data_IF_974206946126
#
_entry.id   IF_974206946126
#
_cell.length_a   1.000
_cell.length_b   1.000
_cell.length_c   1.000
_cell.angle_alpha   90.00
_cell.angle_beta   90.00
_cell.angle_gamma   90.00
#
_symmetry.space_group_name_H-M   'P 1'
#
loop_
_entity.id
_entity.type
_entity.pdbx_description
1 polymer ?
#
# COMPACT_ATOMS: atom_id res chain seq x y z
N UNK A 1 -3.72 -44.87 -51.01
CA UNK A 1 -3.65 -45.35 -49.80
C UNK A 1 -2.93 -45.05 -49.01
N UNK A 2 -2.93 -43.63 -48.08
CA UNK A 2 -2.07 -43.50 -47.72
C UNK A 2 -2.66 -43.55 -46.01
N UNK A 3 -2.30 -43.86 -44.98
CA UNK A 3 -2.89 -44.09 -43.92
C UNK A 3 -2.77 -42.53 -42.70
N UNK A 4 -3.90 -42.40 -42.27
CA UNK A 4 -4.30 -41.03 -41.46
C UNK A 4 -4.04 -41.20 -40.22
N UNK A 5 -2.73 -40.75 -40.04
CA UNK A 5 -2.42 -40.76 -38.37
C UNK A 5 -3.16 -40.16 -37.47
N UNK A 6 -3.95 -40.80 -37.00
CA UNK A 6 -4.83 -39.93 -35.45
C UNK A 6 -4.03 -38.98 -34.31
N UNK A 7 -3.63 -38.08 -34.51
CA UNK A 7 -2.97 -36.73 -33.18
C UNK A 7 -4.35 -37.13 -32.01
N UNK A 8 -3.87 -37.93 -31.40
CA UNK A 8 -4.35 -37.49 -29.61
C UNK A 8 -4.01 -36.26 -29.00
N UNK A 9 -4.30 -35.32 -28.89
CA UNK A 9 -3.91 -34.26 -28.03
C UNK A 9 -4.95 -34.24 -26.49
N UNK A 10 -4.06 -35.17 -25.82
CA UNK A 10 -3.99 -35.13 -24.60
C UNK A 10 -3.50 -34.02 -23.78
N UNK A 11 -5.08 -33.23 -23.71
CA UNK A 11 -5.54 -32.50 -23.00
C UNK A 11 -5.66 -32.67 -21.72
N UNK A 12 -4.33 -32.07 -21.17
CA UNK A 12 -3.80 -31.79 -19.49
C UNK A 12 -4.86 -30.97 -18.92
N UNK A 13 -5.87 -31.33 -18.04
CA UNK A 13 -6.33 -30.62 -17.06
C UNK A 13 -5.89 -29.89 -15.94
N UNK A 14 -5.16 -28.97 -16.57
CA UNK A 14 -5.05 -27.80 -15.30
C UNK A 14 -6.04 -28.25 -13.83
N UNK A 15 -5.58 -28.80 -13.16
CA UNK A 15 -6.24 -28.31 -11.98
C UNK A 15 -6.37 -26.92 -11.39
N UNK A 16 -7.07 -26.08 -11.94
CA UNK A 16 -7.33 -25.06 -11.04
C UNK A 16 -7.54 -25.15 -9.64
N UNK A 17 -6.85 -24.93 -8.66
CA UNK A 17 -7.26 -24.87 -7.17
C UNK A 17 -8.37 -23.78 -7.39
N UNK A 18 -9.73 -24.51 -7.01
CA UNK A 18 -10.62 -24.34 -6.75
C UNK A 18 -10.46 -23.21 -5.43
N UNK A 19 -10.53 -21.81 -5.83
CA UNK A 19 -10.66 -20.83 -4.89
C UNK A 19 -11.42 -21.24 -4.11
N UNK A 20 -10.97 -21.37 -2.66
CA UNK A 20 -12.43 -21.66 -1.50
C UNK A 20 -13.34 -20.64 -1.62
N UNK A 21 -14.43 -20.63 -1.97
CA UNK A 21 -15.50 -19.72 -1.53
C UNK A 21 -15.64 -20.00 -0.35
N UNK A 22 -15.91 -18.10 -0.19
CA UNK A 22 -15.79 -17.87 1.50
C UNK A 22 -17.17 -17.53 1.48
N UNK A 23 -17.68 -18.38 2.07
CA UNK A 23 -19.42 -18.54 2.47
C UNK A 23 -19.61 -17.64 3.50
N UNK A 24 -19.18 -16.92 3.91
CA UNK A 24 -19.70 -15.93 5.20
C UNK A 24 -18.18 -14.66 5.43
N UNK A 25 -18.67 -13.86 5.61
CA UNK A 25 -18.07 -12.38 6.13
C UNK A 25 -17.67 -13.08 7.68
N UNK A 26 -16.56 -13.27 7.61
CA UNK A 26 -15.53 -13.45 8.86
C UNK A 26 -14.93 -12.11 9.61
N UNK A 27 -16.06 -11.13 9.85
CA UNK A 27 -15.77 -9.66 9.83
C UNK A 27 -16.85 -9.04 10.57
N UNK A 28 -16.42 -8.26 10.97
CA UNK A 28 -17.51 -7.16 11.67
C UNK A 28 -16.62 -5.60 11.42
N UNK A 29 -17.64 -4.63 11.38
CA UNK A 29 -17.18 -2.89 11.23
C UNK A 29 -16.97 -2.49 12.95
N UNK A 30 -16.06 -2.27 13.13
CA UNK A 30 -15.76 -1.84 13.95
C UNK A 30 -15.35 0.28 14.47
N UNK A 31 -14.94 0.72 13.36
CA UNK A 31 -14.89 2.18 12.94
C UNK A 31 -15.38 2.59 11.65
N UNK A 32 -16.17 3.55 11.61
CA UNK A 32 -16.45 3.79 10.36
C UNK A 32 -16.32 5.72 10.23
N UNK A 33 -16.58 6.43 9.40
CA UNK A 33 -16.47 8.01 8.88
C UNK A 33 -15.40 8.48 8.68
N UNK A 34 -14.31 7.15 7.96
CA UNK A 34 -12.45 7.49 7.34
C UNK A 34 -12.89 7.69 6.33
N UNK A 35 -12.32 8.81 5.72
CA UNK A 35 -11.80 9.23 4.18
C UNK A 35 -11.03 8.61 3.87
N UNK A 36 -10.91 7.89 2.74
CA UNK A 36 -10.08 6.87 2.03
C UNK A 36 -8.77 6.84 3.12
N UNK A 37 -9.15 5.25 3.70
CA UNK A 37 -8.42 4.80 4.93
C UNK A 37 -7.26 4.04 3.99
N UNK A 38 -6.11 4.69 4.28
CA UNK A 38 -4.73 3.63 3.74
C UNK A 38 -4.26 2.54 4.80
N UNK A 39 -2.60 2.53 5.31
CA UNK A 39 -2.56 2.14 6.39
C UNK A 39 -2.83 2.21 7.71
N UNK A 40 -3.24 1.25 8.66
CA UNK A 40 -3.11 1.52 10.01
C UNK A 40 -2.81 0.75 10.81
N UNK A 41 -1.65 1.14 11.63
CA UNK A 41 -0.90 0.45 13.35
C UNK A 41 -1.54 0.93 14.40
N UNK A 42 -0.97 0.11 15.37
CA UNK A 42 -1.42 -0.02 16.89
C UNK A 42 -0.04 0.73 17.22
N UNK A 43 -0.51 1.85 17.90
CA UNK A 43 0.64 2.80 18.60
C UNK A 43 1.62 2.76 19.58
N UNK A 44 2.34 3.07 20.37
CA UNK A 44 3.11 2.60 21.44
C UNK A 44 1.92 2.86 22.61
N UNK A 45 0.70 3.39 22.47
CA UNK A 45 -0.34 3.35 23.66
C UNK A 45 -0.99 2.43 23.03
N UNK A 46 -0.70 1.73 22.58
CA UNK A 46 -1.63 0.41 22.51
C UNK A 46 -2.88 0.74 21.69
N UNK A 47 -3.63 2.08 21.44
CA UNK A 47 -4.43 2.64 20.39
C UNK A 47 -4.40 2.38 18.98
N UNK A 48 -5.10 1.92 18.20
CA UNK A 48 -5.15 1.63 16.49
C UNK A 48 -5.27 3.15 15.78
N UNK A 49 -4.14 3.15 14.99
CA UNK A 49 -4.07 4.78 14.09
C UNK A 49 -4.09 3.90 12.53
N UNK A 50 -4.93 5.61 11.73
CA UNK A 50 -5.03 5.39 10.36
C UNK A 50 -4.91 6.49 9.65
N UNK A 51 -3.99 6.38 8.37
CA UNK A 51 -3.92 7.00 8.16
C UNK A 51 -4.83 7.34 6.72
N UNK A 52 -4.94 8.40 6.28
CA UNK A 52 -6.43 8.67 5.63
C UNK A 52 -6.00 9.97 4.66
N UNK A 53 -6.29 9.30 3.42
CA UNK A 53 -5.51 9.99 2.44
C UNK A 53 -6.43 11.37 1.80
N UNK A 54 -7.27 11.27 2.64
CA UNK A 54 -8.31 12.95 1.76
C UNK A 54 -8.90 12.62 0.40
N UNK A 55 -9.34 13.80 -0.14
CA UNK A 55 -9.77 13.77 -1.26
C UNK A 55 -9.23 14.80 -2.24
N UNK A 56 -8.21 15.05 -1.82
CA UNK A 56 -7.27 16.15 -2.68
C UNK A 56 -8.18 17.69 -2.43
N UNK A 57 -7.80 18.55 -3.36
CA UNK A 57 -8.48 19.93 -3.45
C UNK A 57 -8.82 20.19 -4.70
N UNK A 58 -8.57 21.57 -4.62
CA UNK A 58 -8.76 22.40 -6.27
C UNK A 58 -7.43 23.19 -6.53
N UNK A 59 -5.94 22.71 -6.06
CA UNK A 59 -5.32 23.14 -6.51
C UNK A 59 -4.35 22.69 -7.68
N UNK A 60 -4.17 23.26 -8.69
CA UNK A 60 -3.64 22.86 -10.15
C UNK A 60 -1.96 22.42 -9.91
N UNK A 61 -1.59 21.50 -10.92
CA UNK A 61 -0.39 21.32 -11.21
C UNK A 61 0.46 22.67 -11.18
N UNK A 62 1.18 22.38 -10.65
CA UNK A 62 2.38 23.85 -10.90
C UNK A 62 4.01 23.71 -11.72
N UNK A 63 4.03 22.61 -12.21
CA UNK A 63 4.44 22.33 -13.43
C UNK A 63 3.98 21.38 -13.96
N UNK A 64 5.15 20.90 -15.52
CA UNK A 64 4.06 20.05 -16.51
C UNK A 64 4.33 18.87 -15.63
N UNK A 65 2.60 18.72 -15.65
CA UNK A 65 2.29 17.35 -15.40
C UNK A 65 3.08 15.85 -16.47
N UNK A 66 2.68 14.84 -15.51
CA UNK A 66 3.30 13.83 -16.49
C UNK A 66 2.24 13.43 -17.37
N UNK A 67 2.48 13.13 -18.69
CA UNK A 67 1.64 12.67 -19.43
C UNK A 67 1.28 11.45 -18.84
N UNK A 68 0.47 10.41 -18.19
CA UNK A 68 -0.10 9.66 -18.08
C UNK A 68 -1.60 9.31 -17.99
N UNK A 69 -1.67 8.53 -17.53
CA UNK A 69 -3.39 8.17 -18.01
C UNK A 69 -4.44 8.36 -16.10
N UNK A 70 -3.33 8.85 -15.03
CA UNK A 70 -3.95 9.66 -14.09
C UNK A 70 -4.73 10.38 -14.14
N UNK A 71 -4.26 11.58 -15.44
CA UNK A 71 -4.97 12.75 -15.24
C UNK A 71 -6.49 12.86 -15.50
N UNK A 72 -6.81 14.50 -14.99
CA UNK A 72 -6.14 15.56 -14.53
C UNK A 72 -5.78 15.17 -12.71
N UNK A 73 -5.28 15.41 -11.76
CA UNK A 73 -4.55 15.61 -10.94
C UNK A 73 -5.36 17.08 -10.47
N UNK A 74 -5.66 17.01 -9.02
CA UNK A 74 -6.29 18.14 -7.64
C UNK A 74 -5.60 17.83 -6.61
N UNK A 75 -4.61 18.72 -6.17
CA UNK A 75 -4.19 18.82 -4.84
C UNK A 75 -4.88 19.28 -4.37
N UNK A 76 -4.43 19.74 -2.56
CA UNK A 76 -4.80 19.58 -1.68
C UNK A 76 -4.34 19.06 -0.18
N UNK A 77 -5.13 19.70 0.80
CA UNK A 77 -4.88 19.64 2.29
C UNK A 77 -5.69 18.77 2.70
N UNK A 78 -6.20 17.85 2.63
CA UNK A 78 -7.76 16.77 3.11
C UNK A 78 -6.85 15.68 3.74
N UNK A 79 -5.86 15.45 3.71
CA UNK A 79 -5.19 13.91 4.05
C UNK A 79 -5.16 14.24 5.97
N UNK A 80 -5.59 13.19 6.58
CA UNK A 80 -5.40 13.28 7.79
C UNK A 80 -4.99 11.57 8.50
N UNK A 81 -4.18 11.63 10.24
CA UNK A 81 -4.44 10.43 10.85
C UNK A 81 -5.31 10.72 11.65
N UNK A 82 -6.34 9.85 12.05
CA UNK A 82 -7.29 9.49 12.99
C UNK A 82 -6.65 8.16 13.77
N UNK A 83 -7.27 8.41 15.01
CA UNK A 83 -7.16 7.07 16.22
C UNK A 83 -8.54 6.74 16.58
N UNK A 84 -8.59 5.57 16.59
CA UNK A 84 -9.76 5.07 16.89
C UNK A 84 -10.31 4.80 17.95
N UNK A 85 -10.77 4.92 18.87
CA UNK A 85 -11.21 4.57 19.98
C UNK A 85 -12.04 3.42 20.57
N UNK A 86 -11.80 2.70 21.72
CA UNK A 86 -12.60 1.75 22.08
C UNK A 86 -14.39 1.38 21.43
N UNK A 87 -14.14 2.65 21.77
CA UNK A 87 -16.13 2.43 21.17
C UNK A 87 -16.53 2.83 19.42
N UNK A 88 -15.10 2.85 19.05
CA UNK A 88 -15.44 3.07 17.33
C UNK A 88 -15.61 4.18 17.10
N UNK A 89 -15.70 5.68 17.92
CA UNK A 89 -15.66 7.07 17.51
C UNK A 89 -14.17 7.52 16.93
N UNK A 90 -13.60 8.01 16.35
CA UNK A 90 -12.46 8.75 15.60
C UNK A 90 -12.08 10.22 16.06
N UNK A 91 -10.75 9.75 16.45
CA UNK A 91 -10.16 11.31 16.93
C UNK A 91 -8.82 11.68 16.24
N UNK A 92 -8.98 13.09 15.51
CA UNK A 92 -7.76 12.94 14.97
C UNK A 92 -6.81 13.67 15.39
N UNK A 93 -6.32 12.79 14.95
CA UNK A 93 -4.48 13.21 15.69
C UNK A 93 -3.80 14.17 15.02
N UNK A 94 -3.76 14.50 13.49
CA UNK A 94 -2.91 15.64 12.65
C UNK A 94 -4.31 15.96 11.44
N UNK A 95 -4.45 17.23 10.69
CA UNK A 95 -5.00 17.30 9.18
C UNK A 95 -4.63 18.31 8.97
N UNK A 96 -5.01 18.44 7.55
CA UNK A 96 -4.32 19.27 6.30
C UNK A 96 -3.11 18.97 6.06
N UNK A 97 -3.16 17.22 6.22
CA UNK A 97 -1.76 17.07 5.16
C UNK A 97 -1.90 16.72 3.86
N UNK A 98 -0.96 16.92 3.12
CA UNK A 98 -1.03 16.58 1.48
C UNK A 98 -1.65 15.99 0.57
N UNK A 99 -2.64 15.93 -0.26
CA UNK A 99 -3.11 14.98 -0.66
C UNK A 99 -2.98 15.05 -2.41
N UNK A 100 -4.01 14.36 -2.95
CA UNK A 100 -4.54 14.67 -4.54
C UNK A 100 -5.51 13.65 -4.44
N UNK A 101 -6.86 14.20 -5.72
CA UNK A 101 -6.99 13.15 -6.44
C UNK A 101 -7.04 12.73 -7.49
N UNK A 102 -6.96 12.46 -8.27
CA UNK A 102 -6.72 11.46 -9.81
C UNK A 102 -7.59 11.82 -10.53
N UNK A 103 -7.77 12.16 -12.08
CA UNK A 103 -8.78 11.63 -12.76
C UNK A 103 -9.49 10.41 -12.80
N UNK A 104 -9.53 9.35 -12.05
CA UNK A 104 -10.42 8.37 -11.83
C UNK A 104 -11.02 8.30 -10.45
N UNK A 105 -11.18 9.59 -9.98
CA UNK A 105 -11.29 9.63 -8.18
C UNK A 105 -10.68 8.56 -7.15
N UNK A 106 -9.44 8.34 -7.51
CA UNK A 106 -8.80 7.88 -6.20
C UNK A 106 -8.13 8.89 -6.01
N UNK A 107 -7.91 8.64 -4.41
CA UNK A 107 -6.89 9.93 -4.12
C UNK A 107 -6.21 9.09 -2.74
N UNK A 108 -4.49 9.78 -3.34
CA UNK A 108 -3.20 9.47 -2.77
C UNK A 108 -2.63 10.61 -1.46
N UNK A 109 -2.38 10.74 -0.28
CA UNK A 109 -2.08 11.38 0.51
C UNK A 109 -1.07 10.66 1.74
N UNK A 110 -2.05 10.48 2.60
CA UNK A 110 -1.38 10.04 3.67
C UNK A 110 -1.49 8.72 3.94
N UNK A 111 -0.34 7.82 3.34
CA UNK A 111 -0.83 6.47 2.90
C UNK A 111 -0.10 5.46 4.16
N UNK A 112 0.81 5.70 5.03
CA UNK A 112 1.09 5.05 6.24
C UNK A 112 1.66 6.13 7.53
N UNK A 113 2.16 4.88 8.58
CA UNK A 113 2.12 5.97 9.95
C UNK A 113 3.64 4.89 10.21
N UNK A 114 4.49 5.53 11.10
CA UNK A 114 5.71 4.65 12.31
C UNK A 114 5.84 5.20 13.02
N UNK A 115 6.18 4.55 13.99
CA UNK A 115 7.06 5.11 15.48
C UNK A 115 8.37 4.70 15.67
N UNK A 116 9.15 5.40 16.07
CA UNK A 116 10.48 5.31 16.15
C UNK A 116 10.77 6.18 17.35
N UNK A 117 11.07 5.80 18.71
CA UNK A 117 11.12 6.22 20.18
C UNK A 117 9.86 7.08 20.34
N UNK A 118 8.81 6.59 19.97
CA UNK A 118 7.88 7.68 20.71
C UNK A 118 7.17 8.56 19.69
N UNK A 119 8.06 9.03 18.80
CA UNK A 119 8.09 9.98 17.57
C UNK A 119 7.11 9.15 16.60
N UNK A 120 6.09 9.70 16.33
CA UNK A 120 5.02 9.33 14.78
C UNK A 120 5.59 9.72 13.75
N UNK A 121 6.12 9.22 12.73
CA UNK A 121 6.49 9.73 11.65
C UNK A 121 5.10 8.69 10.61
N UNK A 122 4.57 9.90 9.35
CA UNK A 122 3.35 9.57 8.02
C UNK A 122 4.61 9.85 7.10
N UNK A 123 3.96 9.00 6.29
CA UNK A 123 4.77 9.09 4.80
C UNK A 123 3.41 9.74 3.96
N UNK A 124 3.70 10.62 3.22
CA UNK A 124 3.28 11.46 2.31
C UNK A 124 3.28 10.88 0.68
N UNK A 125 2.03 10.33 0.15
CA UNK A 125 2.14 9.75 -0.94
C UNK A 125 1.89 10.73 -1.93
N UNK A 126 1.20 11.88 -1.92
CA UNK A 126 0.19 12.65 -2.65
C UNK A 126 1.24 14.13 -2.70
N UNK A 127 1.95 14.08 -2.35
CA UNK A 127 2.81 15.43 -2.51
C UNK A 127 3.70 15.69 -4.09
N UNK A 128 3.76 17.21 -4.38
CA UNK A 128 4.82 17.19 -5.50
C UNK A 128 4.08 18.40 -6.53
N UNK A 129 4.71 18.81 -7.31
CA UNK A 129 4.17 20.29 -8.42
C UNK A 129 3.74 19.73 -9.20
N UNK A 130 4.11 18.25 -9.70
CA UNK A 130 2.78 17.93 -10.69
C UNK A 130 1.36 17.76 -10.46
N UNK A 131 1.06 17.95 -9.04
CA UNK A 131 -0.08 17.20 -8.12
C UNK A 131 -0.76 18.62 -7.59
N UNK A 132 0.13 20.38 -7.89
CA UNK A 132 -0.10 20.95 -7.48
C UNK A 132 0.18 21.68 -5.94
N UNK A 133 1.31 20.65 -5.61
CA UNK A 133 2.12 20.97 -4.19
C UNK A 133 3.16 21.12 -4.38
N UNK A 134 3.64 21.86 -4.84
CA UNK A 134 5.33 22.54 -5.32
C UNK A 134 6.12 22.53 -3.70
N UNK A 135 5.67 22.99 -2.78
CA UNK A 135 6.36 22.80 -1.47
C UNK A 135 6.14 22.04 -0.42
N UNK A 136 5.70 21.24 -0.79
CA UNK A 136 4.89 19.56 -0.06
C UNK A 136 5.43 18.26 -1.09
N UNK A 137 6.36 17.62 -0.90
CA UNK A 137 7.03 16.79 -1.71
C UNK A 137 6.34 15.45 -1.46
N UNK A 138 6.14 14.69 -2.33
CA UNK A 138 6.02 13.29 -1.66
C UNK A 138 6.96 13.09 -0.90
N UNK A 139 6.90 12.19 0.65
CA UNK A 139 8.21 12.24 1.30
C UNK A 139 7.67 11.35 2.80
N UNK A 140 8.74 11.46 3.79
CA UNK A 140 8.31 11.46 5.07
C UNK A 140 8.76 12.72 5.93
N UNK A 141 6.96 12.68 6.86
CA UNK A 141 7.03 13.94 7.58
C UNK A 141 6.84 13.36 9.49
N UNK A 142 7.70 14.37 9.94
CA UNK A 142 7.48 14.20 12.02
C UNK A 142 6.30 14.81 11.79
N UNK A 143 5.25 13.90 12.74
CA UNK A 143 3.73 14.64 13.40
C UNK A 143 4.64 14.98 14.70
N UNK A 144 4.05 16.29 15.08
CA UNK A 144 4.31 17.11 16.56
C UNK A 144 2.83 16.93 17.17
N UNK A 145 3.01 17.09 18.61
CA UNK A 145 2.15 16.84 19.61
C UNK A 145 0.94 16.98 19.45
N UNK A 146 0.62 18.46 18.23
CA UNK A 146 -0.02 19.31 18.27
C UNK A 146 -0.98 19.43 17.02
N UNK A 147 -0.25 18.36 16.43
CA UNK A 147 -1.16 17.62 15.31
C UNK A 147 -0.19 18.51 13.62
N UNK A 148 0.88 19.42 13.99
CA UNK A 148 1.29 19.85 12.85
C UNK A 148 2.48 19.02 12.45
N UNK A 149 2.87 18.93 11.39
CA UNK A 149 3.92 18.30 10.87
C UNK A 149 5.21 18.92 10.12
N UNK A 150 6.27 18.40 10.29
CA UNK A 150 7.54 18.59 9.21
C UNK A 150 8.05 17.68 8.84
N UNK A 151 8.42 18.20 7.60
CA UNK A 151 9.00 17.56 6.72
C UNK A 151 10.94 16.99 7.80
N UNK A 152 10.92 15.61 7.29
CA UNK A 152 12.15 15.10 7.48
C UNK A 152 12.99 14.44 6.55
N UNK A 153 12.43 13.59 5.54
CA UNK A 153 13.12 13.19 3.75
C UNK A 153 11.76 14.12 2.68
N UNK A 154 12.63 14.18 1.46
CA UNK A 154 12.27 14.16 0.30
C UNK A 154 12.32 13.82 -0.57
N UNK A 155 10.89 12.65 -1.11
CA UNK A 155 11.49 11.06 -1.96
C UNK A 155 11.34 12.22 -3.35
N UNK A 156 10.71 13.18 -3.26
CA UNK A 156 10.64 13.59 -4.58
C UNK A 156 11.96 14.18 -5.08
N UNK A 157 12.53 14.96 -4.54
CA UNK A 157 13.85 15.54 -4.82
C UNK A 157 14.89 14.42 -4.90
N UNK A 158 14.87 13.19 -3.90
CA UNK A 158 16.00 11.79 -4.36
C UNK A 158 15.39 11.22 -5.32
N UNK A 159 14.41 11.12 -5.70
CA UNK A 159 14.27 10.06 -6.99
C UNK A 159 14.36 10.90 -8.36
N UNK A 160 14.31 12.09 -8.43
CA UNK A 160 14.45 12.69 -9.44
C UNK A 160 15.96 13.45 -10.03
N UNK A 161 16.69 13.28 -8.89
CA UNK A 161 18.08 13.06 -8.86
C UNK A 161 18.76 11.89 -8.76
N UNK A 162 18.11 10.87 -8.63
CA UNK A 162 18.59 9.20 -8.65
C UNK A 162 18.06 8.43 -9.62
N UNK A 163 17.97 8.65 -10.49
CA UNK A 163 16.97 7.73 -11.84
C UNK A 163 17.59 6.56 -11.55
N UNK A 164 16.35 5.45 -11.67
CA UNK A 164 16.18 4.24 -11.62
C UNK A 164 16.87 3.35 -13.20
N UNK A 165 17.10 2.21 -12.79
CA UNK A 165 17.85 1.38 -14.22
C UNK A 165 16.78 1.48 -15.22
N UNK A 166 15.22 1.52 -14.90
CA UNK A 166 13.81 1.51 -16.13
C UNK A 166 13.11 2.48 -15.62
N UNK A 167 13.26 4.05 -15.97
CA UNK A 167 12.01 4.78 -15.94
C UNK A 167 10.90 4.23 -16.34
N UNK A 168 9.47 4.58 -15.42
CA UNK A 168 8.16 4.36 -15.46
C UNK A 168 7.76 4.93 -17.24
N UNK A 169 7.16 4.25 -17.77
CA UNK A 169 6.59 4.53 -19.05
C UNK A 169 5.39 5.59 -18.91
N UNK A 170 6.10 7.12 -19.56
CA UNK A 170 5.22 8.53 -19.87
C UNK A 170 3.99 7.96 -20.87
N UNK A 171 2.64 8.67 -21.11
CA UNK A 171 1.96 8.15 -22.03
C UNK A 171 0.68 8.10 -21.91
N UNK A 172 -0.52 8.26 -22.40
CA UNK A 172 -1.40 8.19 -22.37
C UNK A 172 -2.36 6.39 -21.94
N UNK A 173 -1.51 6.05 -21.73
CA UNK A 173 -1.80 4.60 -21.34
C UNK A 173 -0.46 4.07 -20.47
N UNK A 174 0.67 5.22 -19.92
CA UNK A 174 1.14 4.51 -19.01
C UNK A 174 1.29 5.22 -17.28
N UNK A 175 2.21 5.04 -16.61
CA UNK A 175 1.99 5.03 -15.17
C UNK A 175 3.47 5.82 -14.91
N UNK A 176 3.16 6.97 -15.41
CA UNK A 176 5.09 7.63 -14.68
C UNK A 176 4.35 9.17 -13.82
N UNK A 177 5.00 9.17 -12.96
CA UNK A 177 4.42 9.51 -11.87
C UNK A 177 6.14 10.43 -11.12
N UNK A 178 6.12 11.66 -11.61
CA UNK A 178 7.41 12.06 -11.47
C UNK A 178 8.10 12.19 -10.07
N UNK A 179 6.50 12.46 -9.54
CA UNK A 179 6.88 13.05 -7.70
C UNK A 179 6.86 11.80 -6.88
N UNK A 180 6.62 10.59 -7.51
CA UNK A 180 6.87 9.32 -7.08
C UNK A 180 5.83 8.66 -6.58
N UNK A 181 5.29 7.69 -5.82
CA UNK A 181 4.19 7.30 -5.11
C UNK A 181 4.78 6.16 -4.12
N UNK A 182 5.46 7.13 -2.98
CA UNK A 182 5.39 5.92 -1.86
C UNK A 182 4.89 5.63 -0.88
N UNK A 183 4.39 4.56 -0.86
CA UNK A 183 3.33 3.44 -0.91
C UNK A 183 2.92 3.33 0.69
N UNK A 184 4.12 2.35 1.53
CA UNK A 184 3.94 1.85 2.94
C UNK A 184 5.46 1.99 3.06
N UNK A 185 5.47 2.08 4.79
CA UNK A 185 6.85 2.14 5.22
C UNK A 185 6.50 1.70 6.55
N UNK A 186 7.86 0.90 7.19
CA UNK A 186 8.12 0.48 8.34
C UNK A 186 9.12 0.66 9.07
N UNK A 187 9.55 0.36 10.27
CA UNK A 187 10.73 0.82 10.81
C UNK A 187 11.51 -0.84 11.13
N UNK A 188 12.74 -0.61 10.31
CA UNK A 188 13.87 -1.68 10.46
C UNK A 188 14.87 -0.82 10.79
N UNK A 189 16.19 -1.26 11.97
CA UNK A 189 17.25 -0.91 12.31
C UNK A 189 17.16 0.68 13.32
N UNK A 190 16.11 0.59 13.31
CA UNK A 190 16.01 2.83 13.83
C UNK A 190 15.78 3.31 11.98
N UNK A 191 15.69 2.97 11.50
CA UNK A 191 15.29 3.44 10.61
C UNK A 191 13.95 3.86 9.78
N UNK A 192 13.48 3.73 8.75
CA UNK A 192 12.43 3.88 7.84
C UNK A 192 12.42 3.11 6.85
N UNK A 193 12.01 2.35 6.16
CA UNK A 193 11.87 1.97 4.93
C UNK A 193 10.72 2.06 4.16
N UNK A 194 10.88 2.27 3.37
CA UNK A 194 9.63 2.61 2.46
C UNK A 194 9.47 1.93 0.92
N UNK A 195 8.70 1.69 0.84
CA UNK A 195 8.72 1.04 -0.73
C UNK A 195 7.68 2.03 -1.91
N UNK A 196 8.68 2.73 -2.38
CA UNK A 196 8.07 3.48 -3.42
C UNK A 196 7.54 2.79 -4.57
N UNK A 197 6.61 2.41 -5.20
CA UNK A 197 5.79 1.50 -5.82
C UNK A 197 6.05 2.22 -7.67
N UNK A 198 6.17 3.69 -7.90
CA UNK A 198 5.82 4.19 -9.33
C UNK A 198 7.40 3.77 -10.03
N UNK A 199 8.30 4.01 -8.89
CA UNK A 199 9.75 3.75 -10.13
C UNK A 199 10.38 2.34 -9.13
N UNK A 200 9.41 1.75 -8.59
CA UNK A 200 9.74 -0.24 -8.04
C UNK A 200 11.03 -0.39 -7.17
N UNK A 201 11.18 0.90 -5.99
CA UNK A 201 12.10 1.11 -5.28
C UNK A 201 11.87 1.04 -3.86
N UNK A 202 12.80 0.05 -3.31
CA UNK A 202 12.90 0.36 -1.63
C UNK A 202 13.83 1.37 -1.32
N UNK A 203 13.55 2.26 -0.58
CA UNK A 203 14.34 3.00 0.03
C UNK A 203 14.42 2.90 1.56
N UNK A 204 15.42 3.93 2.50
CA UNK A 204 16.12 3.47 3.21
C UNK A 204 16.48 5.20 3.88
N UNK A 205 15.42 5.73 4.69
CA UNK A 205 15.29 7.14 5.16
C UNK A 205 16.01 6.71 6.81
N UNK A 206 16.87 7.75 7.04
CA UNK A 206 17.58 7.95 7.86
C UNK A 206 16.64 9.26 8.83
N UNK A 207 15.70 9.09 10.31
CA UNK A 207 15.10 10.32 10.39
C UNK A 207 15.44 11.52 11.16
N UNK A 208 16.81 11.09 11.64
CA UNK A 208 18.00 11.72 12.11
C UNK A 208 18.40 13.06 11.37
N UNK A 209 18.86 12.44 10.42
CA UNK A 209 19.25 13.51 9.26
C UNK A 209 18.81 13.77 7.66
N UNK A 210 17.58 12.99 7.70
CA UNK A 210 16.60 13.20 6.33
C UNK A 210 17.34 12.91 5.29
N UNK A 211 18.62 11.81 5.31
CA UNK A 211 19.43 11.15 3.99
C UNK A 211 18.22 9.72 4.00
N UNK A 212 18.16 9.84 2.00
CA UNK A 212 17.62 8.93 1.77
C UNK A 212 18.66 8.02 0.92
N UNK A 213 18.59 6.76 0.97
CA UNK A 213 19.09 5.81 0.15
C UNK A 213 18.61 4.78 -0.31
N UNK A 214 18.69 4.16 -1.65
CA UNK A 214 18.02 3.08 -3.01
C UNK A 214 18.80 2.10 -1.93
N UNK A 215 17.90 1.03 -1.67
CA UNK A 215 18.26 -0.27 -0.74
C UNK A 215 18.38 -1.40 -2.44
N UNK A 216 16.99 -0.79 -2.80
CA UNK A 216 16.66 -2.13 -4.29
C UNK A 216 16.21 -0.69 -5.07
N UNK A 217 16.64 -1.73 -6.23
CA UNK A 217 16.01 -0.72 -7.73
C UNK A 217 15.61 -2.15 -8.58
N UNK A 218 14.19 -2.65 -8.37
CA UNK A 218 13.42 -3.12 -9.19
C UNK A 218 12.92 -2.83 -10.61
N UNK A 219 13.23 -1.98 -10.85
CA UNK A 219 12.27 -0.79 -12.22
C UNK A 219 12.79 -2.33 -13.24
N UNK A 220 13.44 -2.92 -13.51
CA UNK A 220 13.79 -3.76 -14.76
C UNK A 220 12.68 -5.23 -14.40
N UNK A 221 12.36 -5.45 -13.55
CA UNK A 221 11.57 -6.19 -13.29
C UNK A 221 10.10 -6.14 -13.27
N UNK A 222 9.76 -4.96 -13.05
CA UNK A 222 8.43 -3.67 -12.96
C UNK A 222 6.96 -4.73 -11.85
N UNK A 223 7.71 -5.01 -10.35
CA UNK A 223 6.40 -5.89 -10.18
C UNK A 223 5.61 -5.01 -8.84
N UNK A 224 5.63 -3.55 -9.51
CA UNK A 224 4.60 -2.81 -8.72
C UNK A 224 4.74 -3.01 -7.31
N UNK A 225 5.73 -2.81 -6.49
CA UNK A 225 6.02 -3.10 -5.31
C UNK A 225 4.59 -2.37 -4.07
N UNK A 226 4.51 -3.11 -3.07
CA UNK A 226 3.09 -2.14 -2.52
C UNK A 226 3.77 -2.10 -0.84
N UNK A 227 4.03 -3.25 -0.48
CA UNK A 227 4.27 -3.52 1.16
C UNK A 227 5.31 -4.14 1.84
N UNK A 228 6.08 -3.93 2.87
CA UNK A 228 6.91 -4.92 3.13
C UNK A 228 6.38 -5.41 4.38
N UNK A 229 6.82 -6.94 4.24
CA UNK A 229 6.99 -7.69 5.99
C UNK A 229 8.17 -8.61 5.96
N UNK A 230 7.72 -8.62 7.62
CA UNK A 230 9.62 -9.45 8.13
C UNK A 230 9.03 -10.38 9.15
N UNK A 231 10.01 -10.96 8.74
CA UNK A 231 10.27 -12.45 9.68
C UNK A 231 12.10 -12.67 9.98
N UNK A 232 12.42 -12.43 11.67
CA UNK A 232 13.39 -12.53 11.66
C UNK A 232 14.20 -11.29 11.48
N UNK A 233 14.94 -11.76 10.66
CA UNK A 233 16.35 -10.80 9.28
C UNK A 233 15.60 -11.17 8.22
N UNK A 234 14.89 -11.70 7.43
CA UNK A 234 14.24 -11.71 6.08
C UNK A 234 12.97 -10.87 6.08
N UNK A 235 13.08 -9.84 4.61
CA UNK A 235 11.88 -9.26 3.89
C UNK A 235 11.44 -9.85 3.46
N UNK A 236 10.16 -9.42 3.06
CA UNK A 236 9.13 -9.88 2.47
C UNK A 236 8.43 -8.95 1.65
N UNK A 237 8.52 -8.46 0.19
CA UNK A 237 8.15 -7.72 -0.64
C UNK A 237 7.05 -8.01 -1.51
N UNK A 238 5.74 -7.59 -1.55
CA UNK A 238 4.48 -8.00 -2.51
C UNK A 238 4.03 -6.90 -2.80
N UNK A 239 3.56 -6.62 -4.24
CA UNK A 239 2.97 -6.02 -4.94
C UNK A 239 1.86 -6.61 -5.74
N UNK A 240 0.94 -5.83 -6.96
CA UNK A 240 -0.19 -5.53 -7.29
C UNK A 240 0.45 -7.02 -8.62
N UNK A 241 1.42 -7.23 -8.62
CA UNK A 241 1.81 -8.45 -9.67
C UNK A 241 1.32 -9.50 -9.09
N UNK A 242 0.95 -9.52 -7.88
CA UNK A 242 0.39 -11.10 -6.80
C UNK A 242 1.70 -12.21 -6.65
N UNK A 243 3.14 -11.40 -7.09
CA UNK A 243 4.63 -11.85 -6.51
C UNK A 243 4.59 -11.69 -4.68
N UNK A 244 5.28 -12.56 -4.04
CA UNK A 244 5.98 -12.20 -2.56
C UNK A 244 7.38 -12.67 -3.21
N UNK A 245 7.91 -11.54 -2.70
CA UNK A 245 10.19 -11.22 -2.80
C UNK A 245 10.65 -12.03 -1.42
N UNK A 246 11.22 -12.58 -1.53
CA UNK A 246 12.04 -12.43 -0.17
C UNK A 246 13.68 -12.17 -0.55
N UNK A 247 14.21 -11.54 0.90
CA UNK A 247 15.77 -10.90 0.47
C UNK A 247 16.30 -11.00 1.91
N UNK A 248 17.01 -11.11 1.66
CA UNK A 248 17.91 -11.25 3.21
C UNK A 248 18.24 -9.76 3.48
N UNK A 249 18.33 -9.87 4.93
CA UNK A 249 19.79 -8.62 5.57
C UNK A 249 20.74 -7.63 4.62
N UNK A 250 21.37 -8.33 3.54
CA UNK A 250 22.34 -7.98 2.49
C UNK A 250 21.70 -7.28 1.04
N UNK A 251 20.61 -7.20 1.04
CA UNK A 251 19.65 -6.77 0.11
C UNK A 251 20.20 -7.25 -1.15
N UNK A 252 21.26 -8.37 -1.19
CA UNK A 252 22.15 -8.92 -2.67
C UNK A 252 21.17 -9.88 -3.72
N UNK A 253 20.21 -10.53 -3.30
CA UNK A 253 19.84 -11.52 -3.93
C UNK A 253 18.06 -11.38 -3.32
N UNK A 254 17.36 -11.10 -4.85
CA UNK A 254 16.08 -11.33 -4.59
C UNK A 254 15.62 -12.07 -4.86
N UNK A 255 14.52 -13.24 -4.47
CA UNK A 255 14.02 -14.50 -4.76
C UNK A 255 12.58 -14.65 -4.90
N UNK A 256 11.84 -14.82 -5.28
CA UNK A 256 10.43 -15.49 -5.34
C UNK A 256 10.35 -16.62 -4.50
N UNK A 257 9.74 -15.57 -4.02
CA UNK A 257 9.17 -16.61 -2.21
C UNK A 257 7.52 -17.29 -2.09
N UNK A 258 6.90 -16.86 -3.08
CA UNK A 258 5.39 -17.37 -3.17
C UNK A 258 4.82 -16.33 -4.33
N UNK A 259 3.37 -17.03 -5.36
CA UNK A 259 2.91 -16.32 -6.40
C UNK A 259 1.35 -16.66 -6.76
N UNK A 260 1.02 -16.09 -7.30
CA UNK A 260 -0.48 -16.60 -7.54
C UNK A 260 -1.59 -15.27 -6.75
N UNK A 261 -1.01 -14.59 -6.41
CA UNK A 261 -2.24 -13.73 -5.62
C UNK A 261 -2.56 -12.95 -6.62
N UNK A 262 -3.77 -12.36 -6.30
CA UNK A 262 -4.32 -11.13 -6.75
C UNK A 262 -3.69 -9.98 -6.04
N UNK A 263 -3.72 -8.66 -6.87
CA UNK A 263 -3.32 -7.15 -6.45
C UNK A 263 -3.05 -7.13 -4.70
N UNK A 264 -1.69 -7.79 -4.33
CA UNK A 264 -1.09 -7.57 -2.63
C UNK A 264 -1.10 -6.52 -2.70
N UNK A 265 -2.26 -5.94 -1.41
CA UNK A 265 -1.82 -4.34 -0.77
C UNK A 265 -1.68 -4.69 0.26
N UNK A 266 -1.26 -5.43 1.24
CA UNK A 266 -1.07 -5.42 2.46
C UNK A 266 -0.03 -7.07 3.24
N UNK A 267 0.77 -7.10 3.71
CA UNK A 267 0.82 -8.21 3.96
C UNK A 267 1.67 -8.32 5.74
N UNK A 268 1.21 -8.72 6.13
CA UNK A 268 1.35 -9.38 8.28
C UNK A 268 2.09 -10.48 8.50
N UNK A 269 3.52 -10.79 8.81
CA UNK A 269 3.71 -11.75 9.23
C UNK A 269 3.63 -11.74 10.86
N UNK A 270 3.60 -13.50 11.12
CA UNK A 270 4.00 -13.62 12.73
C UNK A 270 3.92 -15.10 12.73
N UNK A 271 5.57 -15.50 13.43
CA UNK A 271 5.44 -16.77 13.40
C UNK A 271 5.77 -17.55 12.05
N UNK A 272 5.25 -18.43 11.98
CA UNK A 272 4.84 -19.32 10.96
C UNK A 272 3.45 -19.13 10.20
N UNK A 273 2.38 -17.89 10.41
CA UNK A 273 1.85 -17.36 10.02
C UNK A 273 2.10 -15.95 9.27
N UNK A 274 1.54 -16.12 7.72
CA UNK A 274 1.70 -15.06 7.11
C UNK A 274 0.10 -14.79 6.99
N UNK A 275 -0.56 -13.09 6.49
CA UNK A 275 -1.65 -12.79 6.35
C UNK A 275 -1.29 -12.09 5.20
N UNK A 276 -2.02 -12.65 3.88
CA UNK A 276 -1.74 -11.18 2.74
C UNK A 276 -3.12 -10.93 2.19
N UNK A 277 -3.26 -9.93 2.26
CA UNK A 277 -4.31 -8.73 1.46
C UNK A 277 -4.37 -8.78 0.31
N UNK A 278 -5.65 -9.05 -0.55
CA UNK A 278 -5.80 -8.86 -2.04
C UNK A 278 -7.09 -7.62 -1.72
N UNK A 279 -6.70 -6.71 -2.90
CA UNK A 279 -7.89 -5.58 -2.99
C UNK A 279 -8.90 -5.92 -3.71
N UNK A 280 -8.77 -7.06 -4.35
CA UNK A 280 -10.07 -7.61 -5.14
C UNK A 280 -9.26 -8.63 -5.78
N UNK A 281 -10.48 -9.86 -5.88
CA UNK A 281 -10.30 -11.04 -6.71
C UNK A 281 -9.93 -11.13 -8.13
N UNK A 282 -8.60 -12.16 -7.77
CA UNK A 282 -8.34 -12.13 -9.87
C UNK A 282 -9.09 -12.18 -10.77
N UNK A 283 -10.32 -13.04 -10.49
CA UNK A 283 -11.24 -13.08 -11.62
C UNK A 283 -12.25 -11.83 -11.75
N UNK A 284 -12.17 -10.81 -10.95
CA UNK A 284 -12.83 -9.96 -10.80
C UNK A 284 -12.31 -8.80 -10.03
N UNK A 285 -11.10 -8.07 -11.20
CA UNK A 285 -10.30 -7.09 -10.74
C UNK A 285 -11.00 -5.30 -10.86
N UNK A 286 -10.83 -4.89 -10.15
CA UNK A 286 -11.38 -3.31 -9.57
C UNK A 286 -12.79 -3.49 -8.85
N UNK A 287 -13.39 -4.91 -8.83
CA UNK A 287 -14.75 -5.14 -8.27
C UNK A 287 -14.67 -4.94 -6.85
N UNK A 288 -15.74 -4.25 -6.64
CA UNK A 288 -15.92 -3.94 -5.11
C UNK A 288 -16.64 -5.30 -4.31
N UNK A 289 -15.96 -5.27 -3.23
CA UNK A 289 -17.00 -6.10 -2.26
C UNK A 289 -15.95 -8.02 -2.65
N UNK A 290 -15.08 -7.52 -3.46
CA UNK A 290 -14.17 -8.83 -3.70
C UNK A 290 -12.96 -9.00 -2.89
N UNK A 291 -12.53 -8.47 -2.06
CA UNK A 291 -10.57 -8.22 -1.80
C UNK A 291 -11.01 -9.32 -0.32
N UNK A 292 -10.03 -9.74 -0.15
CA UNK A 292 -9.97 -10.89 1.00
C UNK A 292 -8.88 -10.99 1.44
N UNK A 293 -8.52 -11.86 2.79
CA UNK A 293 -7.40 -12.41 3.65
C UNK A 293 -7.18 -13.78 3.66
N UNK A 294 -5.82 -13.59 2.57
CA UNK A 294 -5.02 -14.67 2.26
C UNK A 294 -4.31 -15.69 3.74
N UNK A 295 -4.70 -16.36 4.86
CA UNK A 295 -3.89 -17.04 5.60
C UNK A 295 -3.07 -17.62 4.55
N UNK A 296 -1.70 -17.50 4.76
CA UNK A 296 -0.88 -18.64 4.22
C UNK A 296 0.24 -18.76 5.55
N UNK A 297 0.11 -20.63 5.66
CA UNK A 297 1.53 -21.00 6.44
C UNK A 297 2.52 -21.43 5.69
N UNK A 298 3.82 -21.33 6.56
CA UNK A 298 5.47 -21.54 5.98
C UNK A 298 5.09 -22.89 4.90
N UNK A 299 4.53 -23.74 5.59
CA UNK A 299 4.22 -24.81 4.85
C UNK A 299 3.83 -25.12 3.37
N UNK A 300 3.54 -24.03 3.26
CA UNK A 300 2.59 -23.37 1.63
C UNK A 300 1.43 -23.42 1.66
N UNK A 301 0.99 -24.21 2.94
CA UNK A 301 -1.18 -23.90 2.99
C UNK A 301 -1.20 -22.79 3.06
N UNK A 302 -2.56 -22.31 1.69
CA UNK A 302 -2.96 -21.24 1.97
C UNK A 302 -4.50 -21.36 2.25
N UNK A 303 -5.33 -20.54 2.61
CA UNK A 303 -6.84 -20.50 2.62
C UNK A 303 -7.35 -18.90 2.79
N UNK A 304 -8.56 -18.78 2.78
CA UNK A 304 -8.95 -17.14 2.72
C UNK A 304 -10.09 -17.27 3.77
N UNK A 305 -9.87 -16.57 4.93
CA UNK A 305 -10.06 -16.34 6.25
C UNK A 305 -10.87 -15.39 6.12
N UNK A 306 -10.89 -14.11 5.53
CA UNK A 306 -12.12 -13.16 5.37
C UNK A 306 -12.42 -13.04 4.17
N UNK A 307 -13.52 -12.49 3.17
CA UNK A 307 -13.52 -11.81 2.25
C UNK A 307 -14.83 -11.36 1.98
N UNK A 308 -15.09 -10.84 0.72
CA UNK A 308 -16.53 -9.68 0.66
C UNK A 308 -15.57 -8.26 1.16
N UNK A 309 -14.35 -8.21 1.17
CA UNK A 309 -13.85 -6.64 1.84
C UNK A 309 -14.12 -5.59 0.81
N UNK A 310 -14.41 -4.37 0.96
CA UNK A 310 -14.74 -3.64 -0.20
C UNK A 310 -13.51 -2.69 -0.22
N UNK A 311 -12.61 -2.55 -1.18
CA UNK A 311 -11.43 -2.55 -1.56
C UNK A 311 -10.27 -1.90 -0.36
N UNK A 312 -9.79 -2.94 0.49
CA UNK A 312 -9.31 -3.49 1.23
C UNK A 312 -7.86 -2.48 0.82
N UNK A 313 -7.01 -1.82 1.91
CA UNK A 313 -5.43 -1.62 1.59
C UNK A 313 -4.89 -1.96 2.94
N UNK A 314 -4.93 -1.48 4.11
CA UNK A 314 -3.93 -1.46 5.48
C UNK A 314 -4.95 -3.00 6.05
N UNK A 315 -3.52 -3.24 7.12
CA UNK A 315 -3.62 -4.77 7.52
C UNK A 315 -3.01 -4.61 8.56
N UNK A 316 -3.50 -4.30 9.99
CA UNK A 316 -2.74 -4.51 11.49
C UNK A 316 -3.54 -5.63 12.25
N UNK A 317 -2.52 -6.20 12.84
CA UNK A 317 -2.49 -7.11 13.89
C UNK A 317 -2.58 -7.11 15.34
N UNK A 318 -3.15 -7.53 15.87
CA UNK A 318 -3.23 -7.30 17.30
C UNK A 318 -4.28 -8.67 17.84
N UNK A 319 -3.25 -9.76 18.57
CA UNK A 319 -3.33 -10.66 19.85
C UNK A 319 -3.84 -12.07 18.26
N UNK A 320 -5.18 -12.07 18.41
CA UNK A 320 -6.16 -12.95 17.64
C UNK A 320 -7.10 -12.32 16.53
N UNK A 321 -6.31 -11.04 16.11
CA UNK A 321 -7.35 -10.05 15.73
C UNK A 321 -6.63 -9.43 14.39
N UNK A 322 -7.27 -9.51 13.12
CA UNK A 322 -6.50 -8.60 12.01
C UNK A 322 -7.53 -7.39 12.18
N UNK A 323 -7.25 -6.46 11.78
CA UNK A 323 -8.39 -4.81 11.25
C UNK A 323 -7.88 -4.59 10.24
N UNK A 324 -8.57 -3.87 9.94
CA UNK A 324 -8.16 -3.70 8.12
C UNK A 324 -8.98 -2.91 7.45
N UNK A 325 -8.56 -1.75 7.03
CA UNK A 325 -9.27 -0.46 6.48
C UNK A 325 -9.76 -0.93 5.28
N UNK A 326 -10.68 -0.15 4.93
CA UNK A 326 -12.09 -0.87 3.64
C UNK A 326 -12.81 0.46 3.16
N UNK A 327 -13.08 0.17 1.85
CA UNK A 327 -14.02 1.22 1.07
C UNK A 327 -12.42 2.52 0.92
N UNK A 328 -11.46 2.35 0.08
CA UNK A 328 -10.62 2.90 0.28
C UNK A 328 -10.03 3.25 -1.03
N UNK A 329 -10.60 3.17 -1.92
CA UNK A 329 -10.48 3.63 -3.52
C UNK A 329 -11.70 3.97 -4.28
N UNK A 330 -11.64 4.71 -5.01
CA UNK A 330 -12.87 4.92 -5.96
C UNK A 330 -14.09 5.64 -5.38
N UNK A 331 -13.53 6.32 -4.23
CA UNK A 331 -15.00 6.92 -4.08
C UNK A 331 -15.23 8.41 -4.42
N UNK A 332 -14.54 8.84 -5.17
CA UNK A 332 -14.20 10.40 -5.87
C UNK A 332 -14.02 11.35 -4.61
N UNK A 333 -14.32 12.28 -4.90
CA UNK A 333 -14.65 13.29 -3.35
C UNK A 333 -15.56 13.25 -2.67
N UNK A 334 -15.71 12.32 -2.25
CA UNK A 334 -16.94 11.58 -1.23
C UNK A 334 -16.24 11.38 0.05
N UNK A 335 -16.51 11.86 1.20
CA UNK A 335 -15.96 12.12 2.61
C UNK A 335 -16.80 10.59 3.36
N UNK A 336 -15.97 10.21 4.62
CA UNK A 336 -16.69 9.27 5.53
C UNK A 336 -17.29 8.00 4.71
N UNK A 337 -16.88 7.31 4.11
CA UNK A 337 -17.12 6.09 3.32
C UNK A 337 -16.10 5.05 4.18
N UNK A 338 -15.61 5.40 4.70
CA UNK A 338 -13.89 4.18 4.67
C UNK A 338 -14.33 4.02 6.31
N UNK A 339 -14.05 2.48 6.19
CA UNK A 339 -14.29 1.46 7.55
C UNK A 339 -13.05 1.22 7.79
N UNK A 340 -13.05 0.39 9.40
CA UNK A 340 -12.06 -0.06 9.59
C UNK A 340 -13.36 -1.51 10.18
N UNK A 341 -12.64 -2.91 9.57
CA UNK A 341 -13.29 -3.98 9.61
C UNK A 341 -12.40 -4.59 10.96
N UNK A 342 -12.96 -5.59 11.50
CA UNK A 342 -11.79 -6.80 12.55
C UNK A 342 -12.72 -8.07 11.74
N UNK A 343 -10.96 -9.02 11.82
CA UNK A 343 -11.30 -10.57 11.39
C UNK A 343 -10.81 -11.20 12.52
N UNK A 344 -11.44 -11.85 12.67
CA UNK A 344 -11.26 -12.62 13.35
C UNK A 344 -10.05 -13.99 13.29
N UNK A 345 -9.14 -14.39 13.97
CA UNK A 345 -8.11 -15.32 13.33
C UNK A 345 -8.61 -16.71 14.29
#
# INVERSE_FOLDING_TARGET
>A
MIPLLCFTLAFGAILQAAAQECTDPNWEVIAAGLTNPRNLHFGPDGSLYVAEAGIGGDLEPTCEPADNMFQPYRGGYSGRISRVLPDGTLQTVADGLPGFLDGFGDSLGVSDIAWIEGTMYALIEGGGCTRGLPDDPAGVVRINPDGSYSYVADITAFIRANPVASEPLCGPFGDCEPDGVPHSMMVHGGKLVVVETNHNSVLEIDPASGSVTRMLDLSVQDPAPIILGRKGNDLFLAGFDGLIQMFGTSFGSVSTFDQDYSAIVNLHIRGNDMYVLETFAPEMPWTPDTGRVIHRSFDGSRNAIACGLNFPIGMARRGNELFVSVTSYGQGPVTGLGQIVRVRL
#
